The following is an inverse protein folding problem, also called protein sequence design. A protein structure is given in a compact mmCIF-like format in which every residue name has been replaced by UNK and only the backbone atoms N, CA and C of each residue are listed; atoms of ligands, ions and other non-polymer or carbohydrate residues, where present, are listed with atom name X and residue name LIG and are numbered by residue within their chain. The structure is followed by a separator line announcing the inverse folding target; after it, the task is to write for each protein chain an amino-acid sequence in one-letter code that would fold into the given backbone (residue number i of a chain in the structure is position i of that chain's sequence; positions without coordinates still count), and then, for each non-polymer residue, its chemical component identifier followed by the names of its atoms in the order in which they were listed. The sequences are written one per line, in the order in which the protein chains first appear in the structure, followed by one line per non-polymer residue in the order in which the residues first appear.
data_IF_977640087814
#
_entry.id   IF_977640087814
#
_cell.length_a   1.000
_cell.length_b   1.000
_cell.length_c   1.000
_cell.angle_alpha   90.00
_cell.angle_beta   90.00
_cell.angle_gamma   90.00
#
_symmetry.space_group_name_H-M   'P 1'
#
loop_
_entity.id
_entity.type
_entity.pdbx_description
1 polymer ?
#
# COMPACT_ATOMS: atom_id res chain seq x y z
N UNK A 1 18.72 -12.38 27.23
CA UNK A 1 19.07 -13.76 26.38
C UNK A 1 18.11 -14.23 25.79
N UNK A 2 18.26 -14.40 24.24
CA UNK A 2 17.23 -14.42 23.48
C UNK A 2 16.71 -15.80 23.30
N UNK A 3 15.58 -16.11 23.08
CA UNK A 3 15.03 -17.12 23.37
C UNK A 3 14.17 -17.07 22.00
N UNK A 4 15.19 -17.10 20.58
CA UNK A 4 14.89 -17.89 19.37
C UNK A 4 15.83 -18.90 19.10
N UNK A 5 15.18 -20.29 19.84
CA UNK A 5 15.70 -21.51 19.75
C UNK A 5 14.40 -21.99 18.36
N UNK A 6 15.58 -22.78 17.65
CA UNK A 6 14.46 -23.72 16.37
C UNK A 6 14.53 -23.21 15.42
N UNK A 7 14.71 -22.67 14.39
CA UNK A 7 14.27 -22.66 13.26
C UNK A 7 13.72 -23.48 12.54
N UNK A 8 12.54 -23.73 12.68
CA UNK A 8 11.69 -25.03 11.75
C UNK A 8 12.40 -24.92 10.08
N UNK A 9 12.09 -25.77 9.19
CA UNK A 9 12.49 -25.93 8.13
C UNK A 9 11.46 -24.89 7.56
N UNK A 10 12.10 -23.76 6.67
CA UNK A 10 11.16 -23.23 5.73
C UNK A 10 10.05 -23.99 5.45
N UNK A 11 8.53 -23.74 5.51
CA UNK A 11 7.54 -24.83 5.24
C UNK A 11 7.61 -24.31 3.90
N UNK A 12 6.83 -25.49 2.95
CA UNK A 12 6.86 -25.03 1.76
C UNK A 12 5.46 -24.41 1.34
N UNK A 13 5.35 -23.39 0.27
CA UNK A 13 4.20 -23.00 0.27
C UNK A 13 3.46 -23.80 0.08
N UNK A 14 2.37 -23.93 0.29
CA UNK A 14 0.71 -24.64 -0.24
C UNK A 14 0.63 -24.86 -1.23
N UNK A 15 -0.10 -25.72 -2.07
CA UNK A 15 -0.05 -25.45 -3.56
C UNK A 15 -0.72 -24.73 -4.32
N UNK A 16 -2.70 -24.41 -3.48
CA UNK A 16 -2.51 -22.92 -3.55
C UNK A 16 -2.31 -21.72 -3.65
N UNK A 17 -0.94 -21.57 -3.30
CA UNK A 17 -0.31 -20.51 -2.96
C UNK A 17 0.36 -19.96 -4.09
N UNK A 18 0.75 -21.00 -4.84
CA UNK A 18 1.64 -21.06 -5.70
C UNK A 18 1.30 -20.96 -7.21
N UNK A 19 2.17 -20.16 -7.66
CA UNK A 19 1.71 -18.83 -8.87
C UNK A 19 2.95 -19.40 -10.26
N UNK A 20 2.40 -19.37 -11.19
CA UNK A 20 3.38 -19.47 -12.79
C UNK A 20 3.67 -18.78 -12.25
N UNK A 21 5.06 -18.05 -12.58
CA UNK A 21 6.04 -16.85 -13.09
C UNK A 21 5.59 -16.91 -14.28
N UNK A 22 4.79 -15.64 -14.63
CA UNK A 22 4.42 -14.64 -15.52
C UNK A 22 5.09 -14.91 -16.76
N UNK A 23 4.68 -14.21 -17.94
CA UNK A 23 5.68 -14.58 -19.31
C UNK A 23 7.03 -13.27 -18.97
N UNK A 24 8.20 -14.35 -19.23
CA UNK A 24 9.47 -13.89 -18.76
C UNK A 24 9.55 -12.11 -19.39
N UNK A 25 9.54 -12.56 -20.82
CA UNK A 25 9.92 -11.35 -21.72
C UNK A 25 8.71 -10.13 -21.25
N UNK A 26 7.89 -10.13 -20.87
CA UNK A 26 6.99 -9.20 -20.59
C UNK A 26 7.77 -8.55 -19.10
N UNK A 27 7.93 -9.44 -18.45
CA UNK A 27 8.73 -9.33 -17.13
C UNK A 27 10.02 -8.36 -17.15
N UNK A 28 10.20 -8.85 -17.71
CA UNK A 28 11.87 -8.01 -18.15
C UNK A 28 11.82 -6.55 -19.00
N UNK A 29 10.95 -7.02 -19.85
CA UNK A 29 10.19 -5.38 -20.26
C UNK A 29 10.25 -4.39 -19.86
N UNK A 30 9.07 -4.69 -19.07
CA UNK A 30 8.58 -3.91 -17.51
C UNK A 30 9.88 -2.94 -16.60
N UNK A 31 10.69 -4.47 -15.97
CA UNK A 31 11.77 -4.01 -15.17
C UNK A 31 12.66 -3.35 -16.03
N UNK A 32 13.28 -3.44 -17.19
CA UNK A 32 14.03 -2.91 -18.38
C UNK A 32 13.50 -0.97 -17.87
N UNK A 33 11.79 -1.16 -18.26
CA UNK A 33 11.46 0.32 -18.07
C UNK A 33 11.67 0.63 -16.82
N UNK A 34 11.21 0.53 -15.33
CA UNK A 34 11.65 0.72 -14.25
C UNK A 34 12.88 0.87 -13.93
N UNK A 35 14.14 0.52 -14.49
CA UNK A 35 15.27 0.66 -14.14
C UNK A 35 15.42 1.88 -14.78
N UNK A 36 15.22 1.94 -16.24
CA UNK A 36 16.07 2.79 -17.22
C UNK A 36 15.47 4.60 -16.58
N UNK A 37 14.22 4.82 -16.35
CA UNK A 37 13.43 5.86 -15.73
C UNK A 37 14.17 5.99 -13.94
N UNK A 38 14.81 5.12 -13.62
CA UNK A 38 15.40 4.79 -12.22
C UNK A 38 13.80 5.46 -10.95
N UNK A 39 12.83 4.38 -11.22
CA UNK A 39 11.35 4.45 -10.53
C UNK A 39 11.51 3.55 -9.52
N UNK A 40 10.75 3.61 -8.85
CA UNK A 40 10.87 2.63 -7.44
C UNK A 40 8.72 1.99 -7.70
N UNK A 41 8.79 0.55 -7.42
CA UNK A 41 7.36 -0.09 -8.04
C UNK A 41 7.26 -0.98 -6.57
N UNK A 42 6.39 -0.82 -5.33
CA UNK A 42 6.15 -1.77 -4.57
C UNK A 42 6.11 -3.36 -5.26
N UNK A 43 5.80 -3.34 -6.56
CA UNK A 43 6.23 -4.76 -7.07
C UNK A 43 7.38 -5.01 -7.09
N UNK A 44 8.79 -4.53 -7.37
CA UNK A 44 9.96 -5.08 -7.14
C UNK A 44 9.98 -4.63 -5.21
N UNK A 45 10.02 -3.63 -4.83
CA UNK A 45 10.60 -2.88 -3.06
C UNK A 45 10.09 -4.03 -2.70
N UNK A 46 8.87 -4.49 -2.33
CA UNK A 46 7.69 -4.97 -1.89
C UNK A 46 7.93 -6.64 -2.46
N UNK A 47 8.84 -6.94 -2.69
CA UNK A 47 8.94 -8.26 -3.87
C UNK A 47 7.51 -9.10 -4.14
N UNK A 48 6.94 -8.13 -4.55
CA UNK A 48 5.42 -8.94 -4.62
C UNK A 48 5.50 -10.11 -5.30
N UNK A 49 4.90 -11.61 -4.91
CA UNK A 49 4.75 -12.43 -5.54
C UNK A 49 3.86 -12.65 -7.26
N UNK A 50 2.99 -11.21 -6.85
CA UNK A 50 1.91 -11.47 -8.22
C UNK A 50 2.30 -10.43 -9.43
N UNK A 51 3.65 -9.84 -9.15
CA UNK A 51 4.03 -8.73 -10.30
C UNK A 51 3.80 -9.18 -11.55
N UNK A 52 4.75 -10.48 -12.11
CA UNK A 52 4.50 -10.97 -13.02
C UNK A 52 2.48 -11.16 -13.87
N UNK A 53 1.88 -11.22 -13.22
CA UNK A 53 0.35 -11.50 -13.43
C UNK A 53 -0.15 -10.23 -13.38
N UNK A 54 0.16 -9.30 -12.78
CA UNK A 54 0.08 -7.36 -12.94
C UNK A 54 0.06 -7.21 -13.96
N UNK A 55 1.48 -6.72 -14.39
CA UNK A 55 2.21 -6.17 -15.38
C UNK A 55 1.90 -6.89 -16.40
N UNK A 56 1.28 -8.40 -16.79
CA UNK A 56 0.71 -9.07 -17.66
C UNK A 56 -0.81 -8.27 -18.16
N UNK A 57 -1.41 -8.06 -16.85
CA UNK A 57 -2.58 -7.49 -16.73
C UNK A 57 -2.58 -5.88 -17.01
N UNK A 58 -1.91 -5.29 -17.53
CA UNK A 58 -1.49 -4.12 -17.73
C UNK A 58 -1.33 -3.09 -16.60
N UNK A 59 -1.52 -3.69 -15.45
CA UNK A 59 -1.31 -2.67 -14.26
C UNK A 59 0.09 -2.82 -13.18
N UNK A 60 0.26 -1.57 -12.66
CA UNK A 60 1.39 -1.72 -12.00
C UNK A 60 1.27 -0.22 -10.88
N UNK A 61 1.99 -0.48 -9.67
CA UNK A 61 1.75 0.43 -8.56
C UNK A 61 3.17 0.87 -8.49
N UNK A 62 3.39 1.99 -8.75
CA UNK A 62 4.57 2.87 -8.55
C UNK A 62 4.72 3.51 -6.90
N UNK A 63 5.51 3.51 -6.02
CA UNK A 63 6.13 3.91 -5.10
C UNK A 63 6.86 5.36 -4.93
N UNK A 64 6.39 6.34 -4.36
CA UNK A 64 6.75 7.58 -4.50
C UNK A 64 7.85 7.97 -3.21
N UNK A 65 8.27 8.98 -3.59
CA UNK A 65 8.90 9.53 -2.48
C UNK A 65 10.07 8.73 -2.28
N UNK A 66 10.75 8.13 -3.15
CA UNK A 66 11.84 7.30 -3.10
C UNK A 66 11.80 6.12 -2.35
N UNK A 67 13.25 5.57 -2.47
CA UNK A 67 12.80 3.99 -1.48
C UNK A 67 13.32 4.18 -0.19
N UNK A 68 12.90 5.11 1.04
CA UNK A 68 13.30 5.29 1.91
C UNK A 68 12.04 5.33 2.88
N UNK A 69 11.31 4.81 4.19
CA UNK A 69 10.53 5.20 4.38
C UNK A 69 10.66 5.11 5.98
N UNK A 70 9.83 6.37 6.45
CA UNK A 70 10.15 6.77 7.70
C UNK A 70 9.42 6.15 8.67
N UNK A 71 8.65 5.23 8.64
CA UNK A 71 8.25 4.18 9.35
C UNK A 71 8.74 2.72 9.37
N UNK A 72 8.40 2.09 10.04
CA UNK A 72 8.90 0.54 10.35
C UNK A 72 7.70 -0.14 10.36
N UNK A 73 6.95 -0.52 9.55
CA UNK A 73 6.14 -2.03 9.53
C UNK A 73 6.73 -2.95 9.49
N UNK A 74 6.51 -4.01 10.39
CA UNK A 74 7.08 -5.05 10.46
C UNK A 74 7.13 -5.95 9.47
N UNK A 75 6.25 -6.07 8.39
CA UNK A 75 5.66 -6.64 7.83
C UNK A 75 6.69 -6.44 6.20
N UNK A 76 6.90 -5.12 5.99
CA UNK A 76 6.94 -4.28 4.97
C UNK A 76 8.67 -4.26 4.86
N UNK A 77 9.15 -4.60 3.18
CA UNK A 77 10.50 -4.94 3.26
C UNK A 77 11.06 -3.45 2.33
N UNK A 78 10.35 -2.49 2.00
CA UNK A 78 10.66 -1.36 1.85
C UNK A 78 11.85 -0.81 2.83
N UNK A 79 12.92 -0.13 2.56
CA UNK A 79 14.10 0.37 3.26
C UNK A 79 13.01 1.18 4.18
N UNK A 80 14.21 1.10 5.95
CA UNK A 80 13.43 1.59 6.46
C UNK A 80 14.53 3.13 7.35
N UNK A 81 14.12 4.60 7.02
CA UNK A 81 15.19 5.23 7.60
C UNK A 81 14.55 6.82 8.15
N UNK A 82 15.00 7.36 9.32
CA UNK A 82 14.62 8.82 9.80
C UNK A 82 15.16 9.83 8.63
N UNK A 83 15.91 9.85 7.89
CA UNK A 83 16.26 10.91 7.21
C UNK A 83 16.26 10.62 5.71
N UNK A 84 15.46 10.30 4.90
CA UNK A 84 15.63 9.66 3.46
C UNK A 84 16.04 10.71 2.90
N UNK A 85 16.51 10.65 1.70
CA UNK A 85 16.67 11.75 0.80
C UNK A 85 15.69 12.78 -0.18
N UNK A 86 16.22 14.00 -0.16
CA UNK A 86 15.40 15.09 -0.84
C UNK A 86 14.79 14.47 -1.95
N UNK A 87 13.18 14.89 -1.89
CA UNK A 87 12.23 14.15 -3.39
C UNK A 87 12.66 15.07 -4.44
N UNK A 88 12.72 14.08 -5.01
CA UNK A 88 13.33 14.25 -6.79
C UNK A 88 12.33 15.09 -7.51
N UNK A 89 12.40 16.11 -7.96
CA UNK A 89 11.02 16.68 -8.50
C UNK A 89 10.79 16.40 -9.94
N UNK A 90 11.89 15.49 -10.63
CA UNK A 90 11.49 15.06 -11.83
C UNK A 90 10.57 13.78 -11.62
N UNK A 91 10.75 13.25 -10.55
CA UNK A 91 10.15 11.77 -10.10
C UNK A 91 8.32 11.74 -10.75
N UNK A 92 7.80 12.72 -10.61
CA UNK A 92 6.25 12.88 -11.39
C UNK A 92 6.77 12.59 -12.63
N UNK A 93 7.47 13.32 -13.73
CA UNK A 93 7.17 13.37 -14.93
C UNK A 93 8.19 11.86 -15.57
N UNK A 94 9.14 11.61 -14.76
CA UNK A 94 9.49 9.97 -15.00
C UNK A 94 8.60 8.96 -14.85
N UNK A 95 7.59 8.60 -13.87
CA UNK A 95 6.15 8.06 -13.50
C UNK A 95 5.15 8.37 -14.74
N UNK A 96 4.77 9.14 -14.86
CA UNK A 96 4.47 9.66 -16.50
C UNK A 96 4.76 8.87 -17.53
N UNK A 97 6.15 9.32 -17.87
CA UNK A 97 6.69 8.45 -18.79
C UNK A 97 6.60 6.95 -18.79
N UNK A 98 6.76 6.42 -17.80
CA UNK A 98 7.06 5.00 -18.05
C UNK A 98 5.36 4.61 -17.74
N UNK A 99 4.22 5.24 -17.49
CA UNK A 99 2.71 4.71 -17.35
C UNK A 99 2.60 5.03 -18.78
N UNK A 100 3.05 5.89 -19.39
CA UNK A 100 2.65 6.30 -20.99
C UNK A 100 3.07 5.12 -22.01
N UNK A 101 4.72 4.69 -21.77
CA UNK A 101 5.49 4.18 -22.60
C UNK A 101 5.01 2.35 -22.15
N UNK A 102 4.38 2.25 -21.24
CA UNK A 102 3.73 0.99 -20.65
C UNK A 102 2.42 0.80 -21.28
N UNK A 103 1.99 1.37 -21.37
CA UNK A 103 0.25 2.06 -22.20
C UNK A 103 -0.21 1.61 -21.06
N UNK A 104 -0.12 1.78 -19.82
CA UNK A 104 -0.84 1.36 -18.91
C UNK A 104 -2.35 1.82 -18.65
N UNK A 105 -3.61 1.26 -18.84
CA UNK A 105 -5.13 1.91 -18.56
C UNK A 105 -5.47 1.81 -16.92
N UNK A 106 -4.70 1.30 -16.08
CA UNK A 106 -5.21 1.35 -14.56
C UNK A 106 -3.39 1.56 -13.80
N UNK A 107 -3.57 3.00 -13.27
CA UNK A 107 -2.17 2.99 -11.99
C UNK A 107 -2.62 3.07 -10.92
N UNK A 108 -2.21 2.37 -10.15
CA UNK A 108 -2.00 2.13 -8.49
C UNK A 108 -0.87 3.12 -8.25
N UNK A 109 -0.79 4.74 -7.49
CA UNK A 109 0.24 5.43 -6.77
C UNK A 109 0.22 5.04 -4.99
N UNK A 110 1.40 4.53 -5.00
CA UNK A 110 1.70 4.60 -3.50
C UNK A 110 2.58 5.45 -2.92
N UNK A 111 3.06 5.88 -2.06
CA UNK A 111 4.09 6.36 -1.29
C UNK A 111 4.68 5.55 -0.44
N UNK A 112 6.43 5.98 0.16
CA UNK A 112 6.86 5.68 1.15
C UNK A 112 6.35 6.56 2.29
N UNK A 113 5.93 6.69 3.68
CA UNK A 113 5.57 7.67 4.16
C UNK A 113 6.95 8.24 4.35
N UNK A 114 7.03 9.77 4.18
CA UNK A 114 7.68 10.96 4.36
C UNK A 114 6.82 11.80 5.45
N UNK A 115 7.00 11.11 7.09
CA UNK A 115 6.63 12.24 8.28
C UNK A 115 7.84 13.12 8.26
N UNK A 116 9.30 13.48 7.50
CA UNK A 116 9.86 14.40 7.40
C UNK A 116 9.55 15.74 6.32
N UNK A 117 8.51 15.47 5.33
CA UNK A 117 8.09 16.59 4.82
C UNK A 117 6.79 17.11 5.21
N UNK A 118 6.81 18.54 5.13
CA UNK A 118 5.52 19.37 5.57
C UNK A 118 3.99 19.00 5.24
N UNK A 119 4.06 18.61 4.47
CA UNK A 119 2.56 17.93 3.74
C UNK A 119 2.71 16.51 4.11
N UNK A 120 3.79 15.79 4.68
CA UNK A 120 3.95 14.28 4.83
C UNK A 120 3.59 13.56 3.43
N UNK A 121 3.96 14.26 2.37
CA UNK A 121 4.25 13.24 1.08
C UNK A 121 2.62 13.40 0.10
N UNK A 122 1.84 14.31 0.48
CA UNK A 122 0.86 14.81 -0.16
C UNK A 122 0.52 15.42 -1.39
N UNK A 123 1.65 16.13 -1.63
CA UNK A 123 2.03 16.67 -3.25
C UNK A 123 2.38 15.99 -4.22
N UNK A 124 3.43 14.74 -3.83
CA UNK A 124 3.67 13.51 -4.49
C UNK A 124 2.83 13.01 -5.17
N UNK A 125 1.53 12.89 -4.62
CA UNK A 125 0.20 11.82 -5.30
C UNK A 125 -0.41 12.79 -6.13
N UNK A 126 -0.32 14.59 -5.88
CA UNK A 126 -1.17 15.09 -6.75
C UNK A 126 -0.23 15.49 -7.93
N UNK A 127 1.53 15.88 -7.37
CA UNK A 127 1.97 16.49 -8.76
C UNK A 127 2.22 15.08 -10.09
N UNK A 128 1.95 13.75 -9.81
CA UNK A 128 2.20 12.57 -10.25
C UNK A 128 0.77 12.28 -10.81
N UNK A 129 -0.17 12.23 -10.31
CA UNK A 129 -1.65 12.45 -10.73
C UNK A 129 -1.26 13.36 -11.95
N UNK A 130 -1.03 14.94 -11.89
CA UNK A 130 -1.14 16.22 -12.83
C UNK A 130 -0.47 15.79 -14.05
N UNK A 131 0.87 15.36 -14.09
CA UNK A 131 2.00 14.22 -14.94
C UNK A 131 1.42 13.18 -15.55
N UNK A 132 0.89 11.94 -15.33
CA UNK A 132 0.16 11.18 -15.87
C UNK A 132 -0.92 11.59 -16.66
N UNK A 133 -1.79 12.72 -16.01
CA UNK A 133 -2.75 12.88 -16.61
C UNK A 133 -2.56 14.11 -18.19
N UNK A 134 -1.91 15.27 -17.86
CA UNK A 134 -1.23 15.49 -19.09
C UNK A 134 -0.82 14.95 -20.44
N UNK A 135 -0.41 13.60 -19.86
CA UNK A 135 -0.49 12.54 -21.19
C UNK A 135 -1.31 11.78 -21.60
N UNK A 136 -2.16 11.17 -20.82
CA UNK A 136 -3.17 10.45 -20.91
C UNK A 136 -4.48 11.03 -20.07
N UNK A 137 -5.82 12.03 -20.18
CA UNK A 137 -6.71 12.30 -19.41
C UNK A 137 -7.56 11.58 -18.80
N UNK A 138 -7.73 10.22 -19.80
CA UNK A 138 -8.05 8.90 -19.40
C UNK A 138 -8.10 7.83 -18.78
N UNK A 139 -6.52 7.59 -18.46
CA UNK A 139 -6.02 7.01 -17.36
C UNK A 139 -7.20 6.71 -15.92
N UNK A 140 -7.18 5.50 -15.98
CA UNK A 140 -7.75 5.54 -14.10
C UNK A 140 -6.73 5.59 -13.41
N UNK A 141 -6.67 6.32 -12.28
CA UNK A 141 -5.51 6.83 -10.80
C UNK A 141 -6.34 6.11 -9.73
N UNK A 142 -5.76 4.87 -8.94
CA UNK A 142 -5.97 4.95 -7.87
C UNK A 142 -4.70 5.48 -6.80
N UNK A 143 -4.94 5.58 -6.11
CA UNK A 143 -4.14 6.06 -4.36
C UNK A 143 -4.03 5.30 -3.32
N UNK A 144 -3.29 5.04 -3.29
CA UNK A 144 -2.60 4.30 -1.78
C UNK A 144 -2.32 4.66 -1.07
N UNK A 145 -2.66 5.26 0.11
CA UNK A 145 -2.12 6.60 0.75
C UNK A 145 -1.44 5.99 2.20
N UNK A 146 -0.05 6.85 2.78
CA UNK A 146 0.40 6.94 4.39
C UNK A 146 -1.13 7.41 5.07
N UNK A 147 -1.25 6.92 6.06
CA UNK A 147 -2.27 7.88 7.53
C UNK A 147 -1.64 9.42 7.07
N UNK A 148 -1.11 9.78 6.62
CA UNK A 148 -0.56 11.68 6.76
C UNK A 148 -0.72 12.03 8.23
N UNK A 149 -0.68 11.06 9.16
CA UNK A 149 -0.46 11.58 10.13
C UNK A 149 1.05 12.16 10.83
N UNK A 150 1.05 13.51 11.59
CA UNK A 150 2.08 13.55 12.59
C UNK A 150 2.33 14.98 12.58
N UNK A 151 3.66 15.76 13.00
CA UNK A 151 4.11 16.81 12.71
C UNK A 151 3.86 17.87 13.38
N UNK A 152 2.46 17.83 14.47
CA UNK A 152 1.53 18.61 15.20
C UNK A 152 1.40 18.00 16.69
N UNK A 153 1.75 18.24 17.66
CA UNK A 153 1.90 17.52 18.96
C UNK A 153 0.42 17.81 19.63
N UNK A 154 -0.56 18.86 19.70
CA UNK A 154 -2.21 18.92 19.79
C UNK A 154 -2.48 17.42 18.51
N UNK A 155 -4.04 17.00 19.43
CA UNK A 155 -4.47 16.00 18.96
C UNK A 155 -5.46 16.63 17.90
N UNK A 156 -6.37 17.71 18.19
CA UNK A 156 -7.15 18.20 17.19
C UNK A 156 -6.43 19.36 15.86
N UNK A 157 -6.14 19.88 16.34
CA UNK A 157 -4.59 19.96 15.34
C UNK A 157 -4.00 19.14 14.35
N UNK A 158 -3.60 17.82 14.75
CA UNK A 158 -2.69 16.43 14.04
C UNK A 158 -3.92 16.45 13.27
N UNK A 159 -6.00 15.85 13.36
CA UNK A 159 -6.51 15.67 13.07
C UNK A 159 -6.84 16.66 11.79
N UNK A 160 -7.10 17.72 11.93
CA UNK A 160 -7.47 18.90 11.16
C UNK A 160 -6.16 18.82 9.92
N UNK A 161 -5.02 18.98 10.51
CA UNK A 161 -3.66 18.93 9.59
C UNK A 161 -3.29 17.47 8.42
N UNK A 162 -4.56 16.49 9.32
CA UNK A 162 -4.20 14.97 8.33
C UNK A 162 -5.82 14.70 7.50
N UNK A 163 -6.25 16.11 8.08
CA UNK A 163 -7.38 16.52 6.69
C UNK A 163 -7.59 17.34 5.65
N UNK A 164 -6.56 18.08 5.82
CA UNK A 164 -5.92 18.77 4.82
C UNK A 164 -5.16 18.11 3.94
N UNK A 165 -4.12 17.32 4.49
CA UNK A 165 -3.49 16.70 3.47
C UNK A 165 -4.25 15.58 2.42
N UNK A 166 -5.20 15.00 3.21
CA UNK A 166 -6.01 14.34 2.73
C UNK A 166 -7.07 15.19 1.69
N UNK A 167 -7.85 16.23 1.60
CA UNK A 167 -8.40 16.83 0.93
C UNK A 167 -7.57 17.45 -0.51
N UNK A 168 -6.28 17.50 0.01
CA UNK A 168 -5.34 17.79 -1.30
C UNK A 168 -5.30 16.76 -2.16
N UNK A 169 -4.75 15.47 -1.42
CA UNK A 169 -4.77 14.17 -2.53
C UNK A 169 -5.93 13.99 -3.00
N UNK A 170 -7.23 14.12 -2.68
CA UNK A 170 -8.71 13.82 -3.07
C UNK A 170 -8.88 14.58 -3.89
N UNK A 171 -8.55 15.83 -3.86
CA UNK A 171 -8.49 17.26 -4.81
C UNK A 171 -8.55 16.62 -6.57
N UNK A 172 -6.95 16.27 -6.54
CA UNK A 172 -6.69 15.16 -8.06
C UNK A 172 -7.67 14.57 -8.31
N UNK A 173 -8.62 14.15 -7.47
CA UNK A 173 -9.63 12.98 -8.18
C UNK A 173 -9.34 12.05 -8.42
N UNK A 174 -8.65 11.02 -7.22
CA UNK A 174 -8.69 9.68 -7.52
C UNK A 174 -9.92 8.66 -7.95
N UNK A 175 -9.82 7.77 -8.93
CA UNK A 175 -10.85 7.08 -9.24
C UNK A 175 -10.93 6.27 -7.65
N UNK A 176 -10.38 5.92 -7.27
CA UNK A 176 -10.29 5.32 -5.70
C UNK A 176 -9.75 5.62 -4.54
N UNK A 177 -9.70 5.87 -3.82
CA UNK A 177 -8.97 6.42 -2.55
C UNK A 177 -8.92 4.88 -1.43
N UNK A 178 -7.41 4.76 -1.47
CA UNK A 178 -6.80 3.65 -0.73
C UNK A 178 -6.06 3.63 0.63
N UNK A 179 -6.70 3.29 1.80
CA UNK A 179 -5.79 3.03 2.63
C UNK A 179 -5.86 2.00 3.31
N UNK A 180 -4.59 1.24 3.42
CA UNK A 180 -4.91 -0.21 4.09
C UNK A 180 -4.76 -0.04 5.48
N UNK A 181 -5.49 -1.38 6.15
CA UNK A 181 -5.69 -1.43 7.87
C UNK A 181 -4.25 -2.04 7.81
N UNK A 182 -4.23 -2.74 6.80
CA UNK A 182 -2.79 -4.03 6.92
C UNK A 182 -3.24 -4.91 7.81
N UNK A 183 -3.82 -5.39 9.44
CA UNK A 183 -4.00 -5.87 10.22
C UNK A 183 -5.30 -5.35 11.09
N UNK A 184 -5.62 -6.32 12.25
CA UNK A 184 -7.04 -6.24 13.05
C UNK A 184 -6.12 -5.80 13.95
N UNK A 185 -6.82 -5.24 14.81
CA UNK A 185 -6.96 -3.96 16.19
C UNK A 185 -5.73 -4.59 16.37
N UNK A 186 -6.19 -5.86 17.52
CA UNK A 186 -4.46 -6.37 18.45
C UNK A 186 -3.41 -6.75 17.77
N UNK A 187 -3.51 -6.58 16.68
CA UNK A 187 -2.05 -6.60 15.76
C UNK A 187 -1.14 -5.53 15.64
N UNK A 188 -2.00 -4.53 15.35
CA UNK A 188 -1.44 -3.16 14.75
C UNK A 188 0.19 -2.86 15.18
N UNK A 189 0.12 -2.76 16.61
CA UNK A 189 0.89 -2.82 17.59
C UNK A 189 2.38 -3.22 17.28
N UNK A 190 2.79 -4.58 17.02
CA UNK A 190 3.43 -5.31 16.16
C UNK A 190 3.48 -5.11 14.80
N UNK A 191 2.22 -5.34 14.10
CA UNK A 191 2.90 -5.48 12.39
C UNK A 191 3.27 -4.23 11.99
N UNK A 192 2.17 -2.87 12.18
CA UNK A 192 1.97 -1.49 12.11
C UNK A 192 2.54 -0.16 12.59
N UNK A 193 4.22 -0.09 13.41
CA UNK A 193 4.19 0.56 13.96
C UNK A 193 4.35 2.12 13.38
N UNK A 194 3.70 2.60 13.97
CA UNK A 194 3.68 4.48 13.65
C UNK A 194 2.60 4.45 13.16
N UNK A 195 0.97 3.66 13.09
CA UNK A 195 -0.01 4.03 12.45
C UNK A 195 -0.87 3.33 13.71
N UNK A 196 -2.27 3.62 13.93
CA UNK A 196 -3.16 3.13 15.04
C UNK A 196 -4.33 2.50 14.06
N UNK A 197 -5.06 1.45 14.32
CA UNK A 197 -6.27 1.24 13.85
C UNK A 197 -7.52 2.03 13.69
N UNK A 198 -7.78 2.91 15.16
CA UNK A 198 -8.68 3.67 14.90
C UNK A 198 -8.23 5.10 13.87
N UNK A 199 -6.90 5.45 13.80
CA UNK A 199 -6.38 6.59 12.82
C UNK A 199 -6.93 5.75 10.95
N UNK A 200 -6.93 4.90 11.09
CA UNK A 200 -7.03 4.30 10.14
C UNK A 200 -8.45 4.16 9.28
N UNK A 201 -9.11 3.81 10.44
CA UNK A 201 -10.43 4.11 10.11
C UNK A 201 -10.68 5.48 10.03
N UNK A 202 -10.85 6.46 11.12
CA UNK A 202 -11.04 7.91 10.73
C UNK A 202 -10.11 8.44 9.72
N UNK A 203 -9.35 7.88 8.60
CA UNK A 203 -9.14 8.48 7.61
C UNK A 203 -9.69 8.12 6.38
N UNK A 204 -10.03 6.83 6.39
CA UNK A 204 -11.11 6.32 5.54
C UNK A 204 -12.66 6.83 5.34
N UNK A 205 -13.23 7.42 7.15
CA UNK A 205 -13.96 7.93 7.05
C UNK A 205 -13.99 9.19 6.73
N UNK A 206 -13.25 10.30 6.85
CA UNK A 206 -12.73 11.33 6.53
C UNK A 206 -12.76 11.44 4.95
N UNK A 207 -12.33 10.60 4.15
CA UNK A 207 -12.15 10.45 2.57
C UNK A 207 -13.63 10.50 2.14
N UNK A 208 -14.42 9.97 2.96
CA UNK A 208 -16.31 9.55 2.33
C UNK A 208 -16.77 11.23 2.52
N UNK A 209 -16.24 11.83 3.81
CA UNK A 209 -17.29 13.19 4.14
C UNK A 209 -16.60 14.14 2.56
N UNK A 210 -15.17 14.14 2.34
CA UNK A 210 -14.26 15.35 1.77
C UNK A 210 -15.14 14.77 0.26
N UNK A 211 -15.01 13.62 0.23
CA UNK A 211 -15.29 13.51 -1.09
C UNK A 211 -16.63 11.69 -1.75
N UNK A 212 -17.33 12.59 -1.54
CA UNK A 212 -18.42 11.26 -1.49
C UNK A 212 -18.67 10.59 -2.70
N UNK A 213 -17.80 10.87 -4.12
CA UNK A 213 -18.08 10.42 -5.20
C UNK A 213 -16.81 9.42 -5.30
N UNK A 214 -15.88 9.69 -4.30
CA UNK A 214 -14.17 8.51 -4.95
C UNK A 214 -14.70 7.30 -3.92
N UNK A 215 -14.70 6.25 -4.33
CA UNK A 215 -14.95 4.97 -3.77
C UNK A 215 -13.74 4.58 -2.55
N UNK A 216 -14.08 4.24 -1.72
CA UNK A 216 -13.07 3.97 -0.78
C UNK A 216 -12.59 2.46 -0.86
N UNK A 217 -10.81 1.93 -0.47
CA UNK A 217 -10.82 0.95 -0.38
C UNK A 217 -9.86 0.78 0.57
N UNK A 218 -9.82 -0.79 1.32
CA UNK A 218 -8.94 -1.06 1.95
C UNK A 218 -8.06 -2.93 1.74
N UNK A 219 -7.36 -2.80 2.97
CA UNK A 219 -6.73 -4.06 2.40
C UNK A 219 -6.31 -4.66 4.10
N UNK A 220 -6.27 -5.83 4.19
CA UNK A 220 -6.06 -7.11 5.26
C UNK A 220 -4.98 -7.91 4.94
N UNK A 221 -3.86 -8.37 5.62
CA UNK A 221 -2.91 -9.49 5.22
C UNK A 221 -3.52 -10.16 6.52
N UNK A 222 -3.53 -11.56 5.88
CA UNK A 222 -3.81 -12.98 6.68
C UNK A 222 -3.05 -13.64 6.98
N UNK A 223 -2.85 -14.28 7.92
CA UNK A 223 -1.98 -15.23 8.74
C UNK A 223 -0.77 -14.58 9.11
N UNK A 224 -1.02 -13.33 10.12
CA UNK A 224 -0.27 -12.60 10.89
C UNK A 224 -0.53 -13.01 12.53
N UNK A 225 -1.86 -13.75 12.96
CA UNK A 225 -2.20 -14.59 13.89
C UNK A 225 -3.44 -13.84 14.59
N UNK A 226 -3.67 -13.32 13.27
CA UNK A 226 -5.81 -12.96 13.93
C UNK A 226 -6.58 -14.07 13.51
N UNK A 227 -7.49 -14.16 13.93
CA UNK A 227 -9.04 -15.03 14.30
C UNK A 227 -9.83 -14.72 13.04
N UNK A 228 -10.23 -15.68 12.31
CA UNK A 228 -11.46 -15.39 12.08
C UNK A 228 -12.04 -14.18 12.40
N UNK A 229 -12.69 -14.11 13.82
CA UNK A 229 -13.98 -13.40 14.59
C UNK A 229 -13.25 -11.78 14.22
N UNK A 230 -11.92 -11.76 14.49
CA UNK A 230 -11.35 -10.53 14.16
C UNK A 230 -10.94 -10.06 12.80
N UNK A 231 -11.15 -10.83 11.93
CA UNK A 231 -10.93 -10.46 10.67
C UNK A 231 -12.55 -9.78 9.99
N UNK A 232 -13.62 -10.47 10.67
CA UNK A 232 -14.65 -10.25 10.55
C UNK A 232 -15.24 -9.02 11.20
N UNK A 233 -14.70 -8.72 12.26
CA UNK A 233 -15.00 -7.59 13.13
C UNK A 233 -13.99 -6.36 12.48
N UNK A 234 -13.13 -6.45 12.22
CA UNK A 234 -12.27 -5.79 11.05
C UNK A 234 -13.39 -5.34 9.50
N UNK A 235 -13.76 -6.08 9.04
CA UNK A 235 -14.84 -5.83 8.05
C UNK A 235 -16.39 -5.07 8.41
N UNK A 236 -16.74 -5.34 10.01
CA UNK A 236 -17.86 -4.76 10.08
C UNK A 236 -17.13 -3.42 10.34
N UNK A 237 -16.16 -2.85 10.72
CA UNK A 237 -15.14 -1.46 11.14
C UNK A 237 -15.36 -1.18 10.06
N UNK A 238 -14.91 -1.50 8.94
CA UNK A 238 -14.76 -1.00 7.36
C UNK A 238 -16.14 -0.52 6.91
N UNK A 239 -16.97 -1.56 7.13
CA UNK A 239 -18.05 -1.12 6.78
C UNK A 239 -18.88 0.46 7.61
N UNK A 240 -18.63 -0.07 8.71
CA UNK A 240 -19.44 1.42 9.49
C UNK A 240 -18.81 2.66 9.20
N UNK A 241 -17.77 2.41 8.71
CA UNK A 241 -16.92 4.03 8.31
C UNK A 241 -17.52 3.84 6.09
N UNK A 242 -17.86 3.14 5.99
CA UNK A 242 -18.48 3.03 4.08
C UNK A 242 -17.18 3.01 3.34
N UNK A 243 -16.44 1.89 3.84
CA UNK A 243 -15.51 1.78 3.37
C UNK A 243 -16.14 0.61 2.20
N UNK A 244 -16.03 1.05 0.91
CA UNK A 244 -16.86 0.29 -0.16
C UNK A 244 -16.13 -1.13 -0.85
N UNK A 245 -14.98 -1.10 -0.79
CA UNK A 245 -13.77 -1.94 -1.51
C UNK A 245 -13.11 -2.88 -0.06
N UNK A 246 -12.55 -4.20 0.05
CA UNK A 246 -11.68 -4.62 0.58
C UNK A 246 -10.55 -6.21 -0.14
N UNK A 247 -9.72 -5.49 0.03
CA UNK A 247 -8.53 -6.47 -0.34
C UNK A 247 -8.32 -7.54 0.70
N UNK A 248 -8.70 -8.77 0.73
CA UNK A 248 -7.90 -9.71 1.35
C UNK A 248 -6.96 -10.45 0.93
N UNK A 249 -5.45 -10.27 1.58
CA UNK A 249 -4.03 -10.78 1.22
C UNK A 249 -3.58 -11.70 2.03
N UNK A 250 -2.88 -13.32 1.72
CA UNK A 250 -2.04 -13.68 2.22
C UNK A 250 -1.14 -13.36 2.33
N UNK A 251 -0.76 -13.01 3.36
CA UNK A 251 0.92 -12.93 3.91
C UNK A 251 1.36 -13.43 4.08
N UNK A 252 3.09 -13.00 2.65
CA UNK A 252 3.75 -13.76 2.85
C UNK A 252 5.07 -13.13 3.08
N UNK A 253 6.18 -13.73 3.95
CA UNK A 253 7.24 -13.31 4.64
C UNK A 253 8.02 -12.72 3.96
N UNK A 254 8.82 -11.88 3.14
CA UNK A 254 9.51 -11.26 2.41
C UNK A 254 10.70 -11.85 2.97
N UNK A 255 11.40 -11.88 4.26
CA UNK A 255 12.71 -12.57 4.80
C UNK A 255 12.85 -12.80 5.89
N UNK A 256 13.63 -13.57 6.54
CA UNK A 256 13.63 -13.97 8.04
C UNK A 256 13.79 -12.65 8.83
N UNK A 257 14.00 -11.82 8.47
CA UNK A 257 13.94 -10.26 9.46
C UNK A 257 12.67 -9.71 9.71
N UNK A 258 12.16 -10.84 9.00
CA UNK A 258 10.37 -10.05 9.09
C UNK A 258 9.27 -10.93 10.01
N UNK A 259 8.43 -10.81 10.22
CA UNK A 259 7.34 -11.34 11.01
C UNK A 259 7.16 -13.05 10.29
N UNK A 260 7.09 -14.08 11.13
CA UNK A 260 6.58 -15.05 10.55
C UNK A 260 5.40 -15.28 9.87
N UNK A 261 4.89 -16.08 9.17
CA UNK A 261 3.88 -16.47 8.34
C UNK A 261 3.23 -17.78 9.65
N UNK A 262 2.07 -17.33 10.36
CA UNK A 262 1.41 -17.72 11.51
C UNK A 262 0.34 -18.94 11.10
N UNK A 263 -0.17 -19.36 10.14
CA UNK A 263 -1.02 -19.65 9.29
C UNK A 263 -1.13 -19.22 7.82
N UNK A 264 -1.16 -20.32 7.09
CA UNK A 264 -2.17 -19.86 5.74
C UNK A 264 -3.33 -20.33 5.54
N UNK A 265 -3.83 -19.04 5.30
CA UNK A 265 -5.86 -19.68 5.24
C UNK A 265 -6.09 -20.09 3.65
N UNK A 266 -6.81 -21.36 4.00
CA UNK A 266 -7.43 -21.60 2.55
C UNK A 266 -8.29 -21.05 1.90
N UNK A 267 -8.27 -21.21 0.42
CA UNK A 267 -9.49 -20.57 -0.51
C UNK A 267 -10.78 -20.97 -0.07
N UNK A 268 -11.59 -21.92 1.07
CA UNK A 268 -12.62 -21.98 1.59
C UNK A 268 -12.71 -21.15 2.24
N UNK A 269 -11.52 -20.50 3.20
CA UNK A 269 -12.33 -20.30 4.46
C UNK A 269 -12.42 -18.97 3.78
N UNK A 270 -11.21 -18.02 2.66
CA UNK A 270 -11.13 -17.22 2.43
C UNK A 270 -12.42 -16.97 1.64
N UNK A 271 -13.56 -17.56 1.08
CA UNK A 271 -14.29 -17.71 0.17
C UNK A 271 -15.47 -17.17 1.30
N UNK A 272 -15.69 -17.60 2.61
CA UNK A 272 -16.73 -17.83 3.42
C UNK A 272 -16.41 -16.33 4.47
N UNK A 273 -15.44 -15.28 4.22
CA UNK A 273 -15.44 -14.23 4.30
C UNK A 273 -15.90 -12.71 3.27
N UNK A 274 -16.14 -13.50 2.25
CA UNK A 274 -16.75 -13.14 1.12
C UNK A 274 -18.00 -12.48 1.00
N UNK A 275 -19.16 -13.27 2.17
CA UNK A 275 -20.60 -13.36 2.01
C UNK A 275 -21.21 -11.84 2.75
#
# INVERSE_FOLDING_TARGET
MSQYSSIAPAERLPEWLRRPIGNASQLERVQGLVKENRLHTICEEGRCPNRGECYAAGTATFLLGGSICTRSCAFCQVDKGRAPMAVDPAEAERVADAVESMALRYVVLTAVARDDLFDHGASLFTSTMAAIRARNPLIAIEVLTPDFWGGVADADRAVAAQRERLSTVLAAEPVCFNHNLETVERLQGEVRRGATYQRSLALLAASRELAPSTPTKSGLMLGLGETREEVIAAMHDLRAVDCQRLTLGQYLRPSLAHLPVQRYWTPEELSLIHI
#
